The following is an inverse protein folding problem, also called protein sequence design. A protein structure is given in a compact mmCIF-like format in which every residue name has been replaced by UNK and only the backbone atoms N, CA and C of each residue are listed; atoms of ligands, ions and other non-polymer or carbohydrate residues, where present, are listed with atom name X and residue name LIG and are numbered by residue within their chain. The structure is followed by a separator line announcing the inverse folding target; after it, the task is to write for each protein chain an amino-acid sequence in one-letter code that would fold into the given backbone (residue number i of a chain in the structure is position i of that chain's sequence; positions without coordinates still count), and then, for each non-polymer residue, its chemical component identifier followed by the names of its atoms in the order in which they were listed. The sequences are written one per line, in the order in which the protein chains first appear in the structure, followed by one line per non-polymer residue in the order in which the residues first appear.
data_IF_240265989070
#
_entry.id   IF_240265989070
#
_cell.length_a   1.000
_cell.length_b   1.000
_cell.length_c   1.000
_cell.angle_alpha   90.00
_cell.angle_beta   90.00
_cell.angle_gamma   90.00
#
_symmetry.space_group_name_H-M   'P 1'
#
loop_
_entity.id
_entity.type
_entity.pdbx_description
1 polymer ?
#
# COMPACT_ATOMS: atom_id res chain seq x y z
N UNK A 1 31.16 4.28 -0.77
CA UNK A 1 30.01 3.39 -1.77
C UNK A 1 29.94 1.85 -0.81
N UNK A 2 31.29 1.23 -0.65
CA UNK A 2 30.73 -0.23 -0.04
C UNK A 2 30.09 -0.09 1.90
N UNK A 3 30.53 1.56 2.14
CA UNK A 3 30.29 1.53 3.65
C UNK A 3 28.58 1.78 3.63
N UNK A 4 27.95 2.67 2.74
CA UNK A 4 26.45 3.11 2.42
C UNK A 4 26.08 1.88 2.81
N UNK A 5 26.11 1.13 1.86
CA UNK A 5 25.44 -0.78 1.39
C UNK A 5 25.55 -1.62 2.88
N UNK A 6 26.72 -0.89 3.26
CA UNK A 6 26.73 -1.91 5.15
C UNK A 6 26.03 -1.52 5.87
N UNK A 7 25.25 -0.03 5.56
CA UNK A 7 24.38 0.45 6.66
C UNK A 7 23.14 -0.35 6.32
N UNK A 8 22.51 -0.48 5.67
CA UNK A 8 21.02 -1.03 5.04
C UNK A 8 20.59 -1.84 5.87
N UNK A 9 21.33 -3.45 5.30
CA UNK A 9 20.91 -4.60 5.69
C UNK A 9 22.18 -5.90 5.57
N UNK A 10 22.62 -5.76 6.80
CA UNK A 10 23.47 -7.06 6.07
C UNK A 10 23.26 -8.66 5.92
N UNK A 11 21.95 -8.32 6.57
CA UNK A 11 21.38 -10.19 6.60
C UNK A 11 19.94 -9.84 6.54
N UNK A 12 19.07 -10.39 5.76
CA UNK A 12 17.43 -10.67 6.22
C UNK A 12 17.13 -12.15 6.77
N UNK A 13 16.48 -12.38 7.40
CA UNK A 13 16.08 -13.71 8.47
C UNK A 13 14.65 -13.81 8.09
N UNK A 14 13.93 -14.87 7.47
CA UNK A 14 13.36 -15.02 7.03
C UNK A 14 12.43 -16.16 8.38
N UNK A 15 11.48 -15.55 8.53
CA UNK A 15 10.53 -16.87 9.60
C UNK A 15 9.55 -17.36 9.12
N UNK A 16 9.54 -18.90 8.84
CA UNK A 16 8.88 -19.61 7.95
C UNK A 16 7.51 -20.11 9.13
N UNK A 17 6.62 -19.18 9.14
CA UNK A 17 5.39 -19.29 9.94
C UNK A 17 4.57 -20.35 9.55
N UNK A 18 4.51 -20.95 8.69
CA UNK A 18 4.04 -22.24 8.08
C UNK A 18 4.47 -23.26 7.91
N UNK A 19 5.56 -23.27 8.41
CA UNK A 19 6.50 -24.40 7.69
C UNK A 19 7.71 -24.70 9.56
N UNK A 20 8.48 -24.48 9.40
CA UNK A 20 9.55 -25.28 10.91
C UNK A 20 9.02 -24.23 11.78
N UNK A 21 9.00 -22.68 11.93
CA UNK A 21 9.02 -21.90 13.28
C UNK A 21 7.32 -21.81 13.26
N UNK A 22 6.34 -23.02 12.80
CA UNK A 22 4.86 -22.96 13.24
C UNK A 22 5.00 -23.44 14.51
N UNK A 23 3.94 -22.59 15.22
CA UNK A 23 3.84 -22.73 16.61
C UNK A 23 4.10 -22.04 17.78
N UNK A 24 4.40 -22.30 19.18
CA UNK A 24 5.33 -21.48 20.16
C UNK A 24 6.45 -22.80 20.18
N UNK A 25 6.75 -24.20 19.85
CA UNK A 25 7.84 -24.29 20.04
C UNK A 25 9.09 -23.83 18.42
N UNK A 26 8.42 -24.09 17.19
CA UNK A 26 8.92 -23.27 16.31
C UNK A 26 9.70 -22.00 16.60
N UNK A 27 8.78 -20.83 17.44
CA UNK A 27 9.03 -19.71 17.66
C UNK A 27 9.99 -20.04 18.60
N UNK A 28 10.03 -20.54 19.82
CA UNK A 28 11.30 -20.37 20.71
C UNK A 28 12.55 -20.80 20.01
N UNK A 29 12.38 -21.76 18.87
CA UNK A 29 13.97 -22.30 18.37
C UNK A 29 14.35 -21.00 17.39
N UNK A 30 13.71 -20.18 16.54
CA UNK A 30 13.73 -19.39 15.74
C UNK A 30 14.03 -18.22 16.95
N UNK A 31 13.71 -17.89 17.72
CA UNK A 31 14.29 -17.06 19.40
C UNK A 31 15.51 -17.22 19.52
N UNK A 32 15.76 -18.91 19.89
CA UNK A 32 17.25 -19.18 20.13
C UNK A 32 18.62 -18.61 18.96
N UNK A 33 18.18 -19.00 17.88
CA UNK A 33 18.93 -18.56 16.34
C UNK A 33 19.36 -16.97 16.91
N UNK A 34 18.03 -16.40 16.87
CA UNK A 34 18.33 -14.95 16.79
C UNK A 34 19.17 -14.56 18.23
N UNK A 35 19.22 -15.11 19.23
CA UNK A 35 20.15 -14.81 20.47
C UNK A 35 21.42 -15.38 20.23
N UNK A 36 21.81 -15.92 19.23
CA UNK A 36 23.13 -16.32 18.73
C UNK A 36 23.53 -14.91 18.21
N UNK A 37 22.71 -14.29 17.84
CA UNK A 37 23.30 -12.77 17.46
C UNK A 37 23.43 -11.65 18.15
N UNK A 38 24.78 -10.93 18.57
CA UNK A 38 24.71 -10.27 19.60
C UNK A 38 24.55 -8.86 19.24
N UNK A 39 22.93 -8.64 19.23
CA UNK A 39 22.31 -7.27 19.13
C UNK A 39 22.15 -6.11 20.02
N UNK A 40 23.01 -5.37 19.70
CA UNK A 40 22.95 -3.64 20.69
C UNK A 40 21.25 -3.32 20.72
N UNK A 41 20.46 -3.50 20.16
CA UNK A 41 19.46 -3.01 20.21
C UNK A 41 18.17 -3.30 19.11
N UNK A 42 16.86 -3.65 19.65
CA UNK A 42 15.77 -4.22 19.12
C UNK A 42 14.97 -2.97 18.70
N UNK A 43 14.59 -3.10 17.16
CA UNK A 43 13.45 -2.05 16.93
C UNK A 43 12.54 -2.99 16.40
N UNK A 44 10.88 -3.34 17.23
CA UNK A 44 9.80 -3.47 17.07
C UNK A 44 8.71 -3.30 15.90
N UNK A 45 9.13 -2.94 14.80
CA UNK A 45 8.40 -1.99 14.06
C UNK A 45 7.03 -2.95 13.73
N UNK A 46 6.32 -4.12 14.15
CA UNK A 46 5.59 -4.61 14.17
C UNK A 46 4.24 -5.15 14.94
N UNK A 47 5.12 -5.31 16.54
CA UNK A 47 4.13 -4.97 17.92
C UNK A 47 2.89 -6.22 17.36
N UNK A 48 3.38 -7.19 17.81
CA UNK A 48 2.14 -8.43 17.32
C UNK A 48 2.51 -9.22 18.43
N UNK A 49 1.69 -10.11 18.82
CA UNK A 49 1.59 -11.55 19.58
C UNK A 49 2.99 -11.97 19.40
N UNK A 50 3.46 -12.78 18.15
CA UNK A 50 4.81 -12.96 18.18
C UNK A 50 5.89 -12.46 18.06
N UNK A 51 6.12 -10.97 18.11
CA UNK A 51 7.05 -9.93 18.30
C UNK A 51 7.04 -9.55 19.56
N UNK A 52 6.53 -9.57 20.13
CA UNK A 52 5.62 -9.39 21.54
C UNK A 52 6.42 -10.31 22.58
N UNK A 53 6.81 -11.95 22.30
CA UNK A 53 7.46 -12.80 22.51
C UNK A 53 8.52 -12.81 22.59
N UNK A 54 9.46 -12.13 21.30
CA UNK A 54 10.48 -12.49 20.63
C UNK A 54 11.41 -11.03 21.78
N UNK A 55 10.65 -9.93 21.60
CA UNK A 55 10.74 -8.64 22.48
C UNK A 55 11.24 -8.84 23.39
N UNK A 56 10.23 -10.04 24.73
CA UNK A 56 10.51 -10.37 26.27
C UNK A 56 11.63 -11.11 26.18
N UNK A 57 11.95 -11.81 25.01
CA UNK A 57 13.51 -12.87 25.24
C UNK A 57 14.59 -11.70 25.33
N UNK A 58 14.82 -11.11 24.27
CA UNK A 58 15.35 -9.78 24.17
C UNK A 58 15.47 -9.24 25.87
N UNK A 59 14.43 -8.36 26.07
CA UNK A 59 14.43 -7.78 27.33
C UNK A 59 15.16 -8.72 28.24
N UNK A 60 14.91 -9.96 28.02
CA UNK A 60 15.45 -10.68 29.92
C UNK A 60 16.77 -11.14 29.43
N UNK A 61 17.18 -10.82 28.30
CA UNK A 61 19.18 -11.34 28.10
C UNK A 61 19.46 -10.01 27.93
N UNK A 62 19.02 -8.78 28.51
CA UNK A 62 19.75 -7.28 28.68
C UNK A 62 19.47 -6.50 27.95
N UNK A 63 18.86 -6.64 26.59
CA UNK A 63 19.00 -5.65 25.20
C UNK A 63 18.03 -5.01 25.19
N UNK A 64 18.18 -3.61 24.94
CA UNK A 64 17.63 -2.24 24.74
C UNK A 64 16.36 -2.55 23.67
N UNK A 65 15.05 -2.64 23.72
CA UNK A 65 14.20 -3.00 23.03
C UNK A 65 12.76 -2.00 22.88
N UNK A 66 12.86 -1.20 22.01
CA UNK A 66 11.97 -0.17 21.29
C UNK A 66 10.75 -0.63 20.46
N UNK A 67 9.11 -0.34 20.65
CA UNK A 67 8.43 -0.96 20.14
C UNK A 67 7.15 -0.25 19.48
N UNK A 68 6.88 -0.12 18.12
CA UNK A 68 6.07 0.68 17.37
C UNK A 68 5.08 1.01 18.43
N UNK A 69 4.03 2.04 18.68
CA UNK A 69 3.14 2.75 18.76
C UNK A 69 2.21 2.40 17.55
N UNK A 70 1.02 1.38 17.47
CA UNK A 70 -0.11 1.51 16.60
C UNK A 70 -1.23 2.46 16.70
N UNK A 71 -1.07 2.95 17.51
CA UNK A 71 -2.39 4.22 17.90
C UNK A 71 -3.92 3.15 17.77
N UNK A 72 -3.76 2.07 18.41
CA UNK A 72 -4.85 1.05 18.29
C UNK A 72 -6.18 1.80 19.40
N UNK A 73 -5.58 2.82 20.46
CA UNK A 73 -6.71 3.24 21.16
C UNK A 73 -7.64 4.23 20.54
N UNK A 74 -6.62 5.38 19.23
CA UNK A 74 -7.06 6.60 18.51
C UNK A 74 -7.84 5.75 17.63
N UNK A 75 -7.28 4.89 16.80
CA UNK A 75 -8.38 3.74 15.38
C UNK A 75 -9.34 3.69 15.99
N UNK A 76 -9.12 2.72 17.30
CA UNK A 76 -11.12 2.80 17.84
C UNK A 76 -12.06 3.80 17.95
N UNK A 77 -11.42 4.83 18.61
CA UNK A 77 -12.34 6.51 18.62
C UNK A 77 -12.61 6.85 17.31
N UNK A 78 -11.34 6.72 16.21
CA UNK A 78 -11.79 6.95 14.75
C UNK A 78 -13.00 6.49 14.18
N UNK A 79 -12.73 5.09 14.60
CA UNK A 79 -13.78 4.26 13.46
C UNK A 79 -15.26 3.69 14.80
N UNK A 80 -15.17 4.26 15.72
CA UNK A 80 -16.31 4.27 16.47
C UNK A 80 -17.67 4.84 15.71
N UNK A 81 -18.91 3.80 16.58
CA UNK A 81 -20.09 4.11 16.00
C UNK A 81 -20.77 5.22 16.78
N UNK A 82 -20.61 5.15 17.84
CA UNK A 82 -21.24 6.48 18.81
C UNK A 82 -20.09 7.21 19.70
N UNK A 83 -20.32 8.43 19.30
CA UNK A 83 -18.75 9.15 19.99
C UNK A 83 -17.72 8.85 19.06
N UNK A 84 -17.70 9.50 17.69
CA UNK A 84 -16.48 9.23 16.98
C UNK A 84 -15.55 10.49 16.97
N UNK A 85 -14.35 9.93 16.82
CA UNK A 85 -13.66 11.60 16.76
C UNK A 85 -13.41 11.47 15.33
N UNK A 86 -13.04 12.18 14.68
CA UNK A 86 -12.81 12.44 12.97
C UNK A 86 -11.36 13.41 13.29
N UNK A 87 -10.41 13.00 12.95
CA UNK A 87 -9.22 13.63 13.16
C UNK A 87 -7.86 13.18 12.54
N UNK A 88 -6.87 13.85 11.74
CA UNK A 88 -5.47 12.76 11.69
C UNK A 88 -4.89 12.31 12.19
N UNK A 89 -4.54 10.77 12.63
CA UNK A 89 -3.72 10.23 13.33
C UNK A 89 -2.66 10.58 12.56
N UNK A 90 -1.10 10.50 13.13
CA UNK A 90 0.26 10.51 13.01
C UNK A 90 0.03 9.32 11.93
N UNK A 91 0.98 9.68 10.72
CA UNK A 91 1.27 8.61 9.65
C UNK A 91 2.25 7.33 10.00
N UNK A 92 1.77 6.48 9.62
CA UNK A 92 2.54 4.82 10.06
C UNK A 92 3.93 5.43 10.04
N UNK A 93 4.55 5.92 8.66
CA UNK A 93 5.52 6.37 8.50
C UNK A 93 6.69 7.29 9.83
N UNK A 94 5.57 8.45 10.37
CA UNK A 94 6.36 8.82 10.89
C UNK A 94 6.73 8.07 12.87
N UNK A 95 5.26 7.59 13.18
CA UNK A 95 5.41 6.51 13.71
C UNK A 95 7.04 5.36 14.06
N UNK A 96 7.13 4.97 12.92
CA UNK A 96 8.66 3.81 12.56
C UNK A 96 9.51 5.21 13.24
N UNK A 97 9.39 6.28 12.32
CA UNK A 97 10.78 7.12 12.70
C UNK A 97 10.87 7.46 14.08
N UNK A 98 9.55 7.52 15.05
CA UNK A 98 9.86 8.00 16.63
C UNK A 98 10.40 6.55 17.61
N UNK A 99 10.69 5.54 16.31
CA UNK A 99 10.90 4.15 16.88
C UNK A 99 12.69 4.27 17.31
N UNK A 100 13.03 4.74 15.90
CA UNK A 100 14.47 4.69 15.44
C UNK A 100 14.70 6.28 16.59
N UNK A 101 14.29 7.10 16.71
CA UNK A 101 14.69 8.73 17.65
C UNK A 101 14.48 8.04 18.95
N UNK A 102 13.75 7.18 19.55
CA UNK A 102 13.56 6.62 20.74
C UNK A 102 14.55 5.29 21.07
N UNK A 103 15.76 5.17 19.95
CA UNK A 103 16.58 4.15 20.13
C UNK A 103 17.71 5.06 20.04
N UNK A 104 17.78 6.04 20.13
CA UNK A 104 19.30 7.18 19.93
C UNK A 104 19.42 7.08 18.16
N UNK A 105 18.53 6.66 17.57
CA UNK A 105 19.30 6.46 16.22
C UNK A 105 18.70 7.56 15.14
N UNK A 106 19.04 8.58 15.14
CA UNK A 106 18.77 9.81 14.21
C UNK A 106 19.02 10.10 13.33
N UNK A 107 18.33 10.32 12.00
CA UNK A 107 18.06 10.31 10.70
C UNK A 107 17.67 11.73 9.86
N UNK A 108 17.25 11.76 8.87
CA UNK A 108 17.02 12.99 8.36
C UNK A 108 16.17 11.94 6.80
N UNK A 109 15.09 12.78 7.07
CA UNK A 109 14.04 11.56 5.86
C UNK A 109 14.71 12.09 4.37
N UNK A 110 15.18 11.81 3.64
CA UNK A 110 15.74 11.96 2.48
C UNK A 110 15.09 10.85 0.77
N UNK A 111 14.22 10.20 1.34
CA UNK A 111 13.96 9.35 0.11
C UNK A 111 12.70 9.83 -0.39
N UNK A 112 12.99 9.75 -1.80
CA UNK A 112 12.06 10.27 -2.80
C UNK A 112 11.72 9.33 -3.50
N UNK A 113 12.19 8.28 -4.06
CA UNK A 113 11.83 7.21 -5.30
C UNK A 113 13.09 6.50 -4.98
N UNK A 114 12.44 4.56 -5.10
CA UNK A 114 13.95 3.96 -5.41
C UNK A 114 14.61 3.59 -6.93
N UNK A 115 13.63 4.78 -7.77
CA UNK A 115 14.49 5.28 -9.06
C UNK A 115 15.07 6.39 -9.23
N UNK A 116 15.82 6.98 -8.05
CA UNK A 116 16.23 8.19 -7.97
C UNK A 116 17.72 8.26 -8.12
N UNK A 117 18.53 7.52 -8.12
CA UNK A 117 20.13 7.20 -8.33
C UNK A 117 19.61 6.21 -9.74
N UNK A 118 19.06 5.37 -9.84
CA UNK A 118 19.23 4.62 -11.12
C UNK A 118 17.95 4.50 -11.83
N UNK A 119 17.46 4.92 -13.46
CA UNK A 119 16.61 5.26 -13.75
C UNK A 119 15.66 3.98 -13.90
N UNK A 120 14.52 3.40 -13.53
CA UNK A 120 13.95 2.23 -13.71
C UNK A 120 13.87 1.77 -14.98
N UNK A 121 14.13 0.60 -15.50
CA UNK A 121 14.06 -0.28 -16.99
C UNK A 121 13.30 -0.92 -17.11
N UNK A 122 12.85 -0.60 -18.42
CA UNK A 122 11.46 -1.44 -18.93
C UNK A 122 11.91 -2.67 -19.95
N UNK A 123 12.96 -2.97 -19.82
CA UNK A 123 13.78 -4.10 -20.95
C UNK A 123 12.93 -5.39 -20.65
N UNK A 124 12.48 -5.35 -19.26
CA UNK A 124 11.24 -6.97 -18.97
C UNK A 124 10.16 -6.61 -19.18
N UNK A 125 9.19 -5.82 -19.76
CA UNK A 125 8.05 -5.55 -20.21
C UNK A 125 7.95 -4.81 -21.36
N UNK A 126 9.11 -4.73 -22.27
CA UNK A 126 9.44 -4.15 -23.45
C UNK A 126 7.80 -4.79 -24.33
N UNK A 127 7.69 -6.13 -24.03
CA UNK A 127 6.35 -6.49 -25.10
C UNK A 127 4.59 -6.06 -24.61
N UNK A 128 4.71 -5.50 -23.23
CA UNK A 128 3.52 -5.20 -23.17
C UNK A 128 3.46 -3.27 -22.97
N UNK A 129 4.51 -2.92 -22.39
CA UNK A 129 4.65 -1.41 -22.08
C UNK A 129 5.06 -0.47 -23.75
N UNK A 130 6.04 -1.24 -24.30
CA UNK A 130 6.27 -0.62 -25.35
C UNK A 130 7.23 0.63 -25.37
N UNK A 131 6.92 1.54 -26.55
CA UNK A 131 7.49 3.47 -26.09
C UNK A 131 6.32 4.16 -25.66
N UNK A 132 6.40 4.81 -24.60
CA UNK A 132 5.49 5.62 -24.00
C UNK A 132 5.03 6.88 -25.07
N UNK A 133 3.77 6.37 -25.69
CA UNK A 133 3.60 7.63 -26.32
C UNK A 133 2.17 8.29 -25.54
N UNK A 134 2.14 9.21 -25.54
CA UNK A 134 1.09 9.92 -24.94
C UNK A 134 0.93 9.75 -23.39
N UNK A 135 -0.07 9.88 -22.36
CA UNK A 135 -0.11 9.45 -21.14
C UNK A 135 -0.52 8.06 -20.74
N UNK A 136 -0.05 7.48 -19.98
CA UNK A 136 -0.11 5.89 -19.37
C UNK A 136 -0.62 6.69 -17.54
N UNK A 137 -1.86 6.19 -17.50
CA UNK A 137 -2.69 5.73 -16.57
C UNK A 137 -2.65 4.31 -15.95
N UNK A 138 -2.15 3.93 -14.43
CA UNK A 138 -2.43 3.15 -13.90
C UNK A 138 -3.42 2.85 -13.41
N UNK A 139 -4.24 1.87 -13.25
CA UNK A 139 -5.66 1.14 -12.85
C UNK A 139 -5.36 0.18 -12.11
N UNK A 140 -5.34 0.17 -10.25
CA UNK A 140 -5.54 -0.87 -9.68
C UNK A 140 -7.09 -1.12 -9.07
N UNK A 141 -7.80 -1.78 -9.55
CA UNK A 141 -9.29 -1.59 -9.05
C UNK A 141 -9.29 -2.39 -7.93
N UNK A 142 -8.37 -3.15 -7.24
CA UNK A 142 -9.22 -4.15 -5.94
C UNK A 142 -8.25 -3.78 -4.90
N UNK A 143 -8.91 -4.29 -3.81
CA UNK A 143 -8.09 -4.36 -2.39
C UNK A 143 -8.54 -5.51 -1.65
N UNK A 144 -7.75 -5.99 -0.87
CA UNK A 144 -8.09 -7.23 0.04
C UNK A 144 -9.12 -7.57 0.97
N UNK A 145 -9.96 -6.49 1.03
CA UNK A 145 -11.17 -5.95 2.01
C UNK A 145 -12.66 -5.53 1.22
N UNK A 146 -13.74 -6.38 0.80
CA UNK A 146 -14.79 -5.82 0.94
C UNK A 146 -15.33 -3.83 0.47
N UNK A 147 -14.89 -3.92 2.08
CA UNK A 147 -14.84 -2.58 2.67
C UNK A 147 -14.09 -1.38 1.73
N UNK A 148 -13.13 -1.66 0.98
CA UNK A 148 -12.28 -0.56 0.01
C UNK A 148 -11.99 -1.33 -1.23
N UNK A 149 -13.12 -2.07 -1.89
CA UNK A 149 -13.37 -1.50 -3.40
C UNK A 149 -14.56 -1.22 -3.85
N UNK A 150 -14.09 -0.44 -4.93
CA UNK A 150 -15.11 0.23 -5.38
C UNK A 150 -16.09 -0.92 -6.42
N UNK A 151 -17.33 -0.51 -7.02
CA UNK A 151 -17.92 -1.14 -7.52
C UNK A 151 -17.25 -1.85 -9.07
N UNK A 152 -17.32 -3.01 -9.16
CA UNK A 152 -16.49 -3.67 -10.09
C UNK A 152 -16.69 -3.27 -12.07
N UNK A 153 -17.95 -2.86 -12.04
CA UNK A 153 -18.44 -2.72 -13.03
C UNK A 153 -18.68 -1.65 -12.89
N UNK A 154 -18.74 -0.11 -12.38
CA UNK A 154 -18.73 1.19 -12.01
C UNK A 154 -17.41 1.28 -12.43
N UNK A 155 -16.15 0.84 -11.76
CA UNK A 155 -14.59 1.15 -11.70
C UNK A 155 -14.56 0.41 -13.78
N UNK A 156 -15.44 -0.71 -14.40
CA UNK A 156 -15.02 -0.61 -16.19
C UNK A 156 -15.35 -0.20 -16.56
N UNK A 157 -16.62 1.34 -16.25
CA UNK A 157 -16.52 2.14 -16.84
C UNK A 157 -15.69 3.17 -17.13
N UNK A 158 -15.27 3.39 -15.90
CA UNK A 158 -14.15 4.44 -15.57
C UNK A 158 -12.83 3.82 -16.82
N UNK A 159 -12.22 2.55 -16.69
CA UNK A 159 -11.15 1.88 -17.59
C UNK A 159 -11.82 2.04 -19.26
N UNK A 160 -13.62 1.64 -19.89
CA UNK A 160 -13.53 2.48 -20.99
C UNK A 160 -13.53 3.47 -21.37
N UNK A 161 -14.34 4.37 -19.85
CA UNK A 161 -14.10 5.80 -20.65
C UNK A 161 -12.48 6.58 -20.79
N UNK A 162 -11.72 6.22 -20.15
CA UNK A 162 -10.31 6.69 -20.02
C UNK A 162 -9.53 5.80 -21.53
N UNK A 163 -9.81 4.68 -21.58
CA UNK A 163 -9.44 3.74 -23.34
C UNK A 163 -10.05 4.80 -24.62
N UNK A 164 -11.07 5.57 -24.21
CA UNK A 164 -11.76 6.48 -25.14
C UNK A 164 -10.82 7.52 -25.95
N UNK A 165 -10.11 7.98 -25.26
CA UNK A 165 -9.08 8.98 -25.26
C UNK A 165 -7.43 8.32 -26.64
N UNK A 166 -7.16 8.64 -27.14
CA UNK A 166 -6.24 8.29 -28.26
C UNK A 166 -4.89 8.42 -27.68
N UNK A 167 -4.83 9.53 -26.93
CA UNK A 167 -3.13 9.41 -26.05
C UNK A 167 -3.32 9.05 -25.14
N UNK A 168 -3.98 8.14 -24.24
CA UNK A 168 -4.33 7.67 -23.27
C UNK A 168 -3.66 5.94 -23.68
N UNK A 169 -2.59 5.23 -22.52
CA UNK A 169 -2.67 3.77 -22.29
C UNK A 169 -3.24 3.64 -21.25
N UNK A 170 -3.78 2.71 -21.04
CA UNK A 170 -4.24 2.28 -19.55
C UNK A 170 -3.52 0.59 -19.23
N UNK A 171 -2.85 1.21 -18.40
CA UNK A 171 -2.36 -0.41 -17.65
C UNK A 171 -3.48 -0.72 -16.41
N UNK A 172 -3.45 -2.05 -16.18
CA UNK A 172 -4.20 -2.83 -15.23
C UNK A 172 -3.07 -3.57 -14.23
N UNK A 173 -3.44 -3.37 -13.00
CA UNK A 173 -2.66 -3.55 -11.67
C UNK A 173 -3.48 -4.64 -10.89
N UNK A 174 -3.09 -6.06 -10.82
CA UNK A 174 -4.22 -6.82 -9.61
C UNK A 174 -3.67 -7.93 -9.55
N UNK A 175 -4.34 -9.11 -8.35
CA UNK A 175 -3.55 -9.86 -7.83
C UNK A 175 -3.92 -11.07 -8.52
N UNK A 176 -3.93 -12.35 -9.10
CA UNK A 176 -3.79 -13.69 -9.69
C UNK A 176 -5.58 -14.13 -9.05
N UNK A 177 -5.81 -14.94 -10.26
CA UNK A 177 -6.82 -15.70 -10.54
C UNK A 177 -8.15 -14.43 -10.70
N UNK A 178 -9.19 -14.44 -9.50
CA UNK A 178 -10.73 -13.93 -9.56
C UNK A 178 -10.57 -12.36 -10.55
N UNK A 179 -9.32 -11.26 -9.92
CA UNK A 179 -8.96 -10.21 -10.42
C UNK A 179 -8.49 -10.29 -11.57
N UNK A 180 -7.14 -11.26 -11.55
CA UNK A 180 -6.82 -11.54 -13.58
C UNK A 180 -7.92 -11.85 -14.46
N UNK A 181 -8.84 -12.40 -14.17
CA UNK A 181 -9.71 -12.73 -15.05
C UNK A 181 -10.85 -11.65 -15.44
N UNK A 182 -11.05 -10.74 -14.50
CA UNK A 182 -11.72 -9.47 -14.79
C UNK A 182 -10.74 -8.39 -15.56
N UNK A 183 -9.65 -8.78 -15.22
CA UNK A 183 -8.64 -7.56 -15.64
C UNK A 183 -8.25 -7.95 -17.13
N UNK A 184 -8.41 -9.59 -17.74
CA UNK A 184 -8.06 -9.91 -18.65
C UNK A 184 -9.08 -9.51 -19.69
N UNK A 185 -10.71 -10.02 -19.36
CA UNK A 185 -11.61 -9.51 -20.08
C UNK A 185 -11.52 -8.00 -20.32
N UNK A 186 -11.41 -7.02 -19.51
CA UNK A 186 -11.16 -5.73 -19.88
C UNK A 186 -10.29 -5.32 -20.59
N UNK A 187 -8.93 -6.06 -20.56
CA UNK A 187 -7.74 -5.78 -21.59
C UNK A 187 -8.37 -6.04 -23.22
N UNK A 188 -9.00 -7.24 -23.88
CA UNK A 188 -9.69 -7.99 -24.38
C UNK A 188 -10.81 -6.97 -24.87
N UNK A 189 -11.74 -6.33 -24.10
CA UNK A 189 -12.68 -5.62 -24.65
C UNK A 189 -12.38 -4.30 -25.08
N UNK A 190 -11.70 -3.59 -24.61
CA UNK A 190 -11.28 -2.30 -24.52
C UNK A 190 -9.79 -1.89 -25.66
N UNK A 191 -9.68 -1.03 -26.75
CA UNK A 191 -8.57 -0.65 -27.35
C UNK A 191 -7.65 0.13 -25.75
N UNK A 192 -6.42 -0.12 -26.22
CA UNK A 192 -5.32 0.41 -25.46
C UNK A 192 -5.21 0.55 -23.80
N UNK A 193 -6.15 -0.66 -23.16
CA UNK A 193 -5.89 -1.34 -22.08
C UNK A 193 -4.98 -2.00 -21.97
N UNK A 194 -4.31 -2.41 -20.98
CA UNK A 194 -3.09 -3.57 -21.13
C UNK A 194 -2.93 -4.30 -19.79
N UNK A 195 -3.38 -5.20 -19.37
CA UNK A 195 -3.10 -6.23 -18.22
C UNK A 195 -1.60 -6.31 -18.07
N UNK A 196 -1.13 -6.10 -16.97
CA UNK A 196 -0.03 -6.78 -16.52
C UNK A 196 0.11 -7.94 -15.70
N UNK A 197 -1.31 -7.76 -14.61
CA UNK A 197 -1.31 -8.84 -13.50
C UNK A 197 -0.81 -10.48 -13.88
N UNK A 198 -0.55 -11.07 -13.31
CA UNK A 198 0.50 -12.41 -13.16
C UNK A 198 1.45 -12.72 -14.23
N UNK A 199 1.87 -11.55 -15.08
CA UNK A 199 2.59 -11.77 -16.80
C UNK A 199 4.13 -11.36 -16.15
N UNK A 200 4.05 -10.43 -14.80
CA UNK A 200 5.57 -10.03 -14.64
C UNK A 200 5.83 -10.41 -13.01
N UNK A 201 6.95 -10.02 -12.76
CA UNK A 201 7.78 -10.00 -11.11
C UNK A 201 7.28 -8.10 -10.66
N UNK A 202 6.92 -8.54 -9.30
CA UNK A 202 7.15 -7.10 -8.84
C UNK A 202 8.25 -5.68 -8.98
N UNK A 203 9.27 -6.12 -9.30
CA UNK A 203 10.23 -5.43 -9.73
C UNK A 203 10.04 -4.57 -10.98
N UNK A 204 9.38 -5.13 -12.57
CA UNK A 204 8.87 -4.70 -13.35
C UNK A 204 8.34 -4.47 -13.27
N UNK A 205 6.72 -4.47 -12.30
CA UNK A 205 5.21 -3.88 -11.99
C UNK A 205 5.91 -2.27 -11.33
N UNK A 206 7.15 -2.27 -10.11
CA UNK A 206 7.44 -1.41 -9.93
C UNK A 206 7.90 -0.38 -10.87
N UNK A 207 9.08 -0.96 -11.85
CA UNK A 207 8.87 -0.22 -13.29
C UNK A 207 8.70 0.84 -13.99
N UNK A 208 7.03 -0.14 -14.37
CA UNK A 208 6.30 0.16 -14.87
C UNK A 208 5.68 1.50 -13.93
N UNK A 209 5.34 1.08 -13.26
CA UNK A 209 4.72 1.95 -11.69
C UNK A 209 5.23 3.55 -11.88
N UNK A 210 6.62 3.52 -12.06
CA UNK A 210 7.49 4.76 -11.92
C UNK A 210 7.56 5.26 -13.50
N UNK A 211 6.60 5.12 -14.62
CA UNK A 211 6.79 5.67 -15.84
C UNK A 211 5.33 6.07 -15.95
N UNK A 212 4.41 6.06 -15.29
CA UNK A 212 2.96 6.34 -15.10
C UNK A 212 2.73 7.88 -14.93
N UNK A 213 2.10 8.21 -15.57
CA UNK A 213 1.69 9.73 -15.72
C UNK A 213 0.76 9.72 -14.43
N UNK A 214 0.01 9.30 -14.00
CA UNK A 214 -0.84 8.96 -12.95
C UNK A 214 -1.32 7.06 -12.45
N UNK A 215 -1.36 6.99 -11.20
CA UNK A 215 -2.36 5.26 -11.02
C UNK A 215 -3.32 5.49 -10.42
N UNK A 216 -4.52 5.16 -10.71
CA UNK A 216 -5.93 5.44 -10.11
C UNK A 216 -6.10 4.26 -9.04
N UNK A 217 -5.90 4.16 -7.84
CA UNK A 217 -6.51 2.75 -7.33
C UNK A 217 -6.55 3.11 -5.86
N UNK A 218 -7.26 2.02 -5.41
CA UNK A 218 -8.17 1.55 -3.80
C UNK A 218 -7.12 2.13 -2.64
N UNK A 219 -7.55 1.83 -1.80
CA UNK A 219 -6.66 2.28 -0.63
C UNK A 219 -6.36 0.63 -0.46
N UNK A 220 -4.94 0.15 -0.87
CA UNK A 220 -4.49 -0.74 -1.31
C UNK A 220 -2.95 -0.81 -1.34
N UNK A 221 -2.06 -2.12 -1.86
CA UNK A 221 -0.87 -2.19 -1.17
C UNK A 221 -0.43 -1.26 -2.45
N UNK A 222 -0.63 -1.06 -3.89
CA UNK A 222 -0.15 -0.04 -5.12
C UNK A 222 -0.42 1.11 -4.98
N UNK A 223 -1.32 1.76 -3.92
CA UNK A 223 -0.82 3.03 -3.55
C UNK A 223 0.71 3.22 -3.08
N UNK A 224 1.38 2.23 -2.55
CA UNK A 224 2.38 2.61 -1.35
C UNK A 224 3.26 1.99 -2.39
N UNK A 225 3.32 1.06 -3.46
CA UNK A 225 3.88 1.13 -4.80
C UNK A 225 4.16 2.15 -5.39
N UNK A 226 3.49 2.88 -5.93
CA UNK A 226 3.55 3.62 -6.33
C UNK A 226 4.35 5.23 -5.60
N UNK A 227 3.92 5.23 -4.40
CA UNK A 227 4.47 6.44 -2.93
C UNK A 227 6.06 5.69 -3.44
N UNK A 228 6.39 4.54 -3.50
CA UNK A 228 7.71 4.01 -3.57
C UNK A 228 9.05 4.14 -4.35
N UNK A 229 7.81 4.94 -5.63
CA UNK A 229 8.45 5.19 -6.77
C UNK A 229 8.25 6.66 -7.57
N UNK A 230 7.58 7.20 -6.43
CA UNK A 230 7.50 8.80 -6.99
C UNK A 230 6.22 9.12 -7.43
N UNK A 231 5.51 8.32 -7.90
CA UNK A 231 4.41 8.13 -9.04
C UNK A 231 2.91 8.97 -8.13
N UNK A 232 2.47 9.62 -9.07
CA UNK A 232 1.31 10.21 -8.29
C UNK A 232 0.29 9.39 -8.16
N UNK A 233 -0.92 9.12 -7.19
CA UNK A 233 -1.76 8.77 -7.09
C UNK A 233 -3.22 9.24 -6.48
N UNK A 234 -4.14 9.16 -6.91
CA UNK A 234 -5.66 9.27 -7.08
C UNK A 234 -6.25 8.15 -6.34
N UNK A 235 -6.63 7.66 -5.39
CA UNK A 235 -7.04 7.36 -4.24
C UNK A 235 -8.17 7.06 -3.95
N UNK A 236 -8.80 5.92 -3.94
CA UNK A 236 -10.62 5.67 -3.69
C UNK A 236 -10.73 5.48 -2.36
N UNK A 237 -11.24 5.84 -1.16
CA UNK A 237 -11.75 5.46 -0.07
C UNK A 237 -13.31 5.47 0.79
N UNK A 238 -13.41 3.74 1.15
CA UNK A 238 -14.81 3.81 1.09
C UNK A 238 -14.90 3.42 2.63
N UNK A 239 -15.01 2.53 3.38
CA UNK A 239 -15.00 2.04 5.16
C UNK A 239 -14.23 2.57 6.02
N UNK A 240 -12.99 3.04 5.01
CA UNK A 240 -11.39 3.33 5.73
C UNK A 240 -11.76 4.52 5.33
N UNK A 241 -9.99 5.63 5.78
CA UNK A 241 -10.23 7.11 5.70
C UNK A 241 -8.60 6.98 5.80
N UNK A 242 -8.20 7.55 5.19
CA UNK A 242 -6.90 8.36 5.03
C UNK A 242 -6.39 8.67 6.55
N UNK A 243 -6.89 9.43 7.60
CA UNK A 243 -6.93 9.97 9.25
C UNK A 243 -6.36 8.50 9.89
N UNK A 244 -6.81 7.72 9.12
CA UNK A 244 -6.17 6.34 9.84
C UNK A 244 -4.44 6.18 10.23
N UNK A 245 -3.80 7.33 9.09
CA UNK A 245 -2.40 6.82 9.03
C UNK A 245 -2.17 6.11 8.09
N UNK A 246 -2.58 5.79 7.12
CA UNK A 246 -2.15 4.74 6.31
C UNK A 246 -1.87 5.38 4.86
N UNK A 247 -2.41 6.52 4.72
CA UNK A 247 -2.05 7.48 3.19
C UNK A 247 -0.85 7.24 2.60
N UNK A 248 -0.15 7.17 1.58
CA UNK A 248 0.48 6.68 0.96
C UNK A 248 1.89 8.03 1.18
N UNK A 249 2.61 8.14 1.07
CA UNK A 249 3.72 8.54 1.60
C UNK A 249 3.96 9.41 -0.09
N UNK A 250 4.23 10.60 0.55
CA UNK A 250 4.27 12.01 -0.20
C UNK A 250 3.18 12.16 -1.15
N UNK A 251 2.23 11.56 -0.95
CA UNK A 251 0.91 11.79 -2.00
C UNK A 251 0.45 12.78 -1.41
N UNK A 252 -0.75 13.70 -2.21
CA UNK A 252 -1.46 14.93 -2.17
C UNK A 252 -2.54 14.20 -1.73
N UNK A 253 -3.17 14.93 -0.58
CA UNK A 253 -3.95 15.05 0.24
C UNK A 253 -5.42 15.26 -0.91
N UNK A 254 -5.24 16.07 -1.42
CA UNK A 254 -6.25 16.45 -2.37
C UNK A 254 -6.65 15.23 -3.56
N UNK A 255 -6.10 14.63 -3.64
CA UNK A 255 -6.00 13.62 -4.51
C UNK A 255 -6.90 12.45 -3.94
N UNK A 256 -7.37 12.34 -3.00
CA UNK A 256 -8.17 11.75 -2.64
C UNK A 256 -9.87 11.89 -2.75
N UNK A 257 -10.30 10.53 -3.54
CA UNK A 257 -11.69 10.24 -3.35
C UNK A 257 -12.59 9.77 -2.54
N UNK A 258 -13.51 10.30 -1.93
CA UNK A 258 -14.00 9.38 -0.59
C UNK A 258 -15.48 10.61 -0.75
N UNK A 259 -16.15 9.40 0.29
CA UNK A 259 -17.74 10.81 0.31
C UNK A 259 -18.11 10.98 2.11
N UNK A 260 -18.07 11.67 2.20
CA UNK A 260 -18.55 12.53 3.77
C UNK A 260 -19.54 11.94 4.05
N UNK A 261 -19.56 10.39 4.81
CA UNK A 261 -20.63 10.13 5.69
C UNK A 261 -20.55 9.79 6.90
N UNK A 262 -21.37 10.03 7.85
CA UNK A 262 -21.37 10.44 8.95
C UNK A 262 -20.75 8.51 9.65
N UNK A 263 -20.76 7.75 9.54
CA UNK A 263 -20.35 6.49 9.13
C UNK A 263 -18.86 6.02 8.80
N UNK A 264 -18.57 6.89 8.65
CA UNK A 264 -16.98 6.86 7.56
C UNK A 264 -15.89 7.51 8.82
N UNK A 265 -14.75 6.83 9.44
CA UNK A 265 -14.61 5.07 9.07
C UNK A 265 -15.32 4.42 9.79
N UNK A 266 -15.82 3.52 9.34
CA UNK A 266 -16.47 2.50 10.16
C UNK A 266 -15.66 1.20 10.55
N UNK A 267 -14.08 0.88 9.83
CA UNK A 267 -13.30 0.04 9.64
C UNK A 267 -11.73 1.07 9.64
N UNK A 268 -11.34 0.01 10.46
CA UNK A 268 -9.57 0.31 9.87
C UNK A 268 -8.69 -0.14 8.60
N UNK A 269 -9.00 -1.34 8.42
CA UNK A 269 -8.56 -2.19 7.73
C UNK A 269 -9.77 -2.39 6.47
N UNK A 270 -10.77 -2.27 6.47
CA UNK A 270 -11.94 -2.41 5.75
C UNK A 270 -12.56 -3.79 5.78
N UNK A 271 -12.51 -4.43 6.84
CA UNK A 271 -12.97 -5.84 6.86
C UNK A 271 -14.40 -6.09 7.57
N UNK A 272 -14.60 -4.87 8.01
CA UNK A 272 -16.01 -5.36 8.64
C UNK A 272 -16.94 -4.90 7.72
N UNK A 273 -18.54 -5.82 8.00
CA UNK A 273 -19.61 -5.36 6.88
C UNK A 273 -20.27 -4.14 6.97
N UNK A 274 -20.53 -3.41 5.95
CA UNK A 274 -21.52 -2.08 5.95
C UNK A 274 -22.95 -1.95 7.12
N UNK A 275 -22.50 -1.07 7.90
CA UNK A 275 -23.66 -1.38 8.34
C UNK A 275 -24.99 -0.77 8.21
N UNK A 276 -24.98 -0.12 7.29
CA UNK A 276 -25.96 0.62 6.30
C UNK A 276 -26.18 -0.45 5.44
N UNK A 277 -25.73 -1.60 5.13
CA UNK A 277 -26.14 -2.40 4.01
C UNK A 277 -25.91 -2.22 2.33
N UNK A 278 -26.00 -0.85 2.40
CA UNK A 278 -26.12 -0.19 0.71
C UNK A 278 -24.56 0.07 0.46
N UNK A 279 -23.25 0.31 1.67
CA UNK A 279 -21.97 0.53 0.91
C UNK A 279 -21.86 2.29 0.32
N UNK A 280 -22.56 2.87 0.44
CA UNK A 280 -22.49 4.46 -0.15
C UNK A 280 -21.69 5.04 0.07
N UNK A 281 -20.46 4.82 0.89
CA UNK A 281 -19.21 5.15 0.73
C UNK A 281 -18.64 5.08 -0.51
N UNK A 282 -19.01 4.31 -1.06
CA UNK A 282 -18.68 3.62 -2.54
C UNK A 282 -18.97 3.87 -3.85
N UNK A 283 -20.92 3.19 -3.84
CA UNK A 283 -22.16 3.69 -4.40
C UNK A 283 -22.25 5.03 -4.53
N UNK A 284 -21.84 5.99 -4.23
CA UNK A 284 -22.19 7.24 -4.49
C UNK A 284 -20.98 7.86 -5.15
N UNK A 285 -19.62 7.45 -5.60
CA UNK A 285 -18.90 7.64 -5.98
C UNK A 285 -19.01 7.34 -7.52
N UNK A 286 -19.17 8.67 -8.37
CA UNK A 286 -19.87 8.17 -9.62
C UNK A 286 -18.10 7.99 -10.69
N UNK A 287 -18.31 7.16 -11.54
CA UNK A 287 -17.44 7.08 -12.60
C UNK A 287 -16.93 8.37 -13.74
N UNK A 288 -17.40 9.02 -13.79
CA UNK A 288 -17.67 10.85 -13.92
C UNK A 288 -16.43 11.14 -13.28
N UNK A 289 -16.95 11.44 -11.92
CA UNK A 289 -16.02 12.25 -10.89
C UNK A 289 -14.89 11.62 -10.85
N UNK A 290 -14.24 9.98 -10.99
CA UNK A 290 -13.31 9.81 -11.45
C UNK A 290 -12.74 9.65 -12.36
N UNK A 291 -13.38 9.97 -13.39
CA UNK A 291 -12.57 9.69 -14.64
C UNK A 291 -12.47 11.25 -14.79
N UNK A 292 -12.81 12.56 -14.48
CA UNK A 292 -13.06 13.88 -14.65
C UNK A 292 -11.44 14.09 -13.48
N UNK A 293 -11.31 13.69 -11.92
CA UNK A 293 -10.18 13.78 -11.48
C UNK A 293 -8.48 13.06 -12.10
N UNK A 294 -8.80 12.18 -12.71
CA UNK A 294 -8.08 11.64 -13.31
C UNK A 294 -7.42 12.10 -14.64
N UNK A 295 -8.03 13.02 -15.54
CA UNK A 295 -7.89 13.76 -16.37
C UNK A 295 -7.49 15.04 -15.73
N UNK A 296 -7.64 15.94 -14.91
CA UNK A 296 -7.54 16.80 -13.90
C UNK A 296 -5.68 16.97 -13.50
N UNK A 297 -5.56 15.42 -13.40
CA UNK A 297 -4.24 15.23 -13.12
C UNK A 297 -2.73 15.03 -13.74
N UNK A 298 -3.64 14.82 -15.13
CA UNK A 298 -2.34 14.81 -16.21
C UNK A 298 -2.03 15.53 -17.38
N UNK A 299 -3.09 16.31 -16.86
CA UNK A 299 -2.86 18.07 -17.62
C UNK A 299 -1.24 18.14 -17.46
#
# INVERSE_FOLDING_TARGET
RRQRQMCIRDRVIGINTKGAEKGLIGLLKFISALLKFDFDVILDLHNVIRTIIICTFFRLNGKRVFVLDKARKERKRLTAIKGKRLYPLRPVIVRYADVFRAAGLNYTETFTSLYEEFPAELSGMASVAGIKKGKWIGVAPFAKHRGKIYPVDEMEQVVACLSKCEDYTVFLFGGRGYEEAILEQWEFQYPRVKSVVGKYALDNELALISQLDVLLCMDSANMHFASLVGTRVISIWGATHPYAGFYGYHQDSGDVIQENLPCRPCSVFGQKPCLRGDWACMTLITPERIVEKVKASIK
#
